data_IF_027093787746
#
_entry.id   IF_027093787746
#
_cell.length_a   1.000
_cell.length_b   1.000
_cell.length_c   1.000
_cell.angle_alpha   90.00
_cell.angle_beta   90.00
_cell.angle_gamma   90.00
#
_symmetry.space_group_name_H-M   'P 1'
#
loop_
_entity.id
_entity.type
_entity.pdbx_description
1 polymer ?
#
# COMPACT_ATOMS: atom_id res chain seq x y z
N UNK A 1 12.50 11.85 -1.76
CA UNK A 1 11.00 12.19 -1.94
C UNK A 1 10.14 11.38 -2.78
N UNK A 2 8.64 10.83 -1.90
CA UNK A 2 8.19 9.85 -2.34
C UNK A 2 7.51 10.93 -3.90
N UNK A 3 6.62 10.10 -4.77
CA UNK A 3 5.63 10.74 -5.31
C UNK A 3 4.42 11.18 -5.15
N UNK A 4 3.42 12.16 -5.54
CA UNK A 4 2.67 11.81 -4.76
C UNK A 4 1.37 11.09 -4.86
N UNK A 5 1.30 10.60 -6.39
CA UNK A 5 0.33 9.55 -6.96
C UNK A 5 0.69 8.23 -5.54
N UNK A 6 2.31 8.07 -5.64
CA UNK A 6 2.62 6.83 -4.96
C UNK A 6 2.08 6.90 -3.73
N UNK A 7 2.30 8.19 -2.71
CA UNK A 7 2.01 8.48 -1.42
C UNK A 7 0.75 8.49 -1.61
N UNK A 8 -0.70 9.40 -2.10
CA UNK A 8 -1.66 9.33 -2.18
C UNK A 8 -2.70 7.98 -2.30
N UNK A 9 -2.02 6.64 -2.73
CA UNK A 9 -2.48 5.27 -3.38
C UNK A 9 -2.13 4.61 -1.76
N UNK A 10 -0.98 4.78 -1.25
CA UNK A 10 -0.82 4.52 -0.03
C UNK A 10 -1.57 4.73 1.19
N UNK A 11 -1.64 6.06 1.43
CA UNK A 11 -2.26 6.53 2.32
C UNK A 11 -3.50 5.78 2.11
N UNK A 12 -4.38 5.98 1.24
CA UNK A 12 -5.41 5.28 0.76
C UNK A 12 -6.14 4.11 1.55
N UNK A 13 -4.88 3.47 0.83
CA UNK A 13 -5.19 1.61 1.10
C UNK A 13 -5.21 1.54 2.84
N UNK A 14 -3.97 2.42 3.33
CA UNK A 14 -3.89 2.38 4.87
C UNK A 14 -4.91 3.23 5.56
N UNK A 15 -5.84 3.73 5.10
CA UNK A 15 -6.88 4.23 5.97
C UNK A 15 -7.90 3.24 5.70
N UNK A 16 -8.29 2.65 4.50
CA UNK A 16 -8.89 1.79 4.28
C UNK A 16 -8.85 0.27 5.05
N UNK A 17 -7.74 0.10 5.59
CA UNK A 17 -7.35 -0.89 6.38
C UNK A 17 -7.63 -0.74 7.61
N UNK A 18 -7.32 0.54 8.28
CA UNK A 18 -7.49 1.13 9.77
C UNK A 18 -9.22 1.29 9.86
N UNK A 19 -10.09 1.68 8.96
CA UNK A 19 -11.40 1.30 9.05
C UNK A 19 -11.71 -0.16 9.27
N UNK A 20 -12.05 -0.28 10.10
CA UNK A 20 -12.51 -1.74 10.62
C UNK A 20 -14.03 -2.55 10.36
N UNK A 21 -14.79 -1.66 10.14
CA UNK A 21 -15.95 -1.63 9.72
C UNK A 21 -16.32 -2.33 7.98
N UNK A 22 -15.44 -2.05 7.01
CA UNK A 22 -15.89 -2.72 6.10
C UNK A 22 -14.44 -2.53 5.32
N UNK A 23 -13.40 -3.49 5.26
CA UNK A 23 -12.53 -3.69 4.60
C UNK A 23 -12.47 -4.36 3.33
N UNK A 24 -12.40 -2.94 1.66
CA UNK A 24 -12.77 -3.71 0.34
C UNK A 24 -11.11 -4.14 -0.20
N UNK A 25 -11.10 -5.53 0.13
CA UNK A 25 -9.79 -5.85 -0.56
C UNK A 25 -10.05 -6.20 -2.05
N UNK A 26 -10.43 -6.10 -2.75
CA UNK A 26 -10.85 -6.31 -3.95
C UNK A 26 -10.59 -4.57 -4.48
N UNK A 27 -11.02 -3.77 -4.11
CA UNK A 27 -10.53 -2.08 -3.84
C UNK A 27 -8.87 -2.32 -3.84
N UNK A 28 -8.83 -2.66 -2.70
CA UNK A 28 -7.32 -2.61 -2.17
C UNK A 28 -5.97 -3.39 -3.48
N UNK A 29 -6.58 -4.08 -3.65
CA UNK A 29 -6.17 -5.15 -4.71
C UNK A 29 -5.39 -4.36 -6.26
N UNK A 30 -7.21 -3.76 -7.05
CA UNK A 30 -6.50 -3.04 -7.41
C UNK A 30 -6.21 -1.53 -7.41
N UNK A 31 -6.52 -1.23 -6.82
CA UNK A 31 -5.51 0.73 -6.41
C UNK A 31 -3.76 0.19 -5.82
N UNK A 32 -3.53 -1.26 -5.34
CA UNK A 32 -2.26 -1.37 -5.59
C UNK A 32 -1.75 -1.94 -6.42
N UNK A 33 -2.13 -2.63 -7.47
CA UNK A 33 -2.10 -3.14 -8.63
C UNK A 33 -1.67 -2.30 -10.26
N UNK A 34 -2.87 -0.53 -10.03
CA UNK A 34 -2.14 0.27 -10.58
C UNK A 34 -1.60 1.01 -9.91
N UNK A 35 -0.61 1.06 -9.02
CA UNK A 35 0.05 1.67 -8.49
C UNK A 35 1.21 1.03 -8.68
N UNK A 36 1.68 -0.31 -8.78
CA UNK A 36 2.75 -0.82 -9.03
C UNK A 36 3.09 -0.23 -11.02
N UNK A 37 2.01 -0.46 -11.51
CA UNK A 37 1.72 -0.75 -13.22
C UNK A 37 2.13 1.19 -13.34
N UNK A 38 1.90 2.15 -12.22
CA UNK A 38 2.39 3.71 -12.79
C UNK A 38 3.97 3.60 -12.32
N UNK A 39 4.73 3.09 -11.36
CA UNK A 39 5.57 2.81 -10.53
C UNK A 39 6.30 2.29 -11.78
N UNK A 40 6.10 1.04 -12.65
CA UNK A 40 6.91 0.42 -13.67
C UNK A 40 6.94 1.28 -15.36
N UNK A 41 5.51 1.87 -15.78
CA UNK A 41 5.34 2.64 -16.37
C UNK A 41 6.41 3.92 -17.08
N UNK A 42 6.68 4.75 -15.74
CA UNK A 42 7.11 5.65 -15.12
C UNK A 42 8.66 5.77 -14.94
N UNK A 43 8.83 4.51 -14.66
CA UNK A 43 10.61 4.37 -13.59
C UNK A 43 10.61 5.01 -12.54
N UNK A 44 9.63 5.19 -11.77
CA UNK A 44 9.93 5.52 -10.79
C UNK A 44 10.41 4.96 -9.82
N UNK A 45 11.59 5.36 -9.42
CA UNK A 45 12.35 4.13 -7.76
C UNK A 45 11.69 4.63 -6.69
N UNK A 46 11.39 3.51 -5.71
CA UNK A 46 10.56 3.93 -4.41
C UNK A 46 11.01 2.51 -3.52
N UNK A 47 11.18 3.25 -2.35
CA UNK A 47 11.50 2.36 -1.30
C UNK A 47 10.63 0.57 -1.16
N UNK A 48 11.44 -0.37 -0.91
CA UNK A 48 11.10 -1.55 -1.00
C UNK A 48 10.03 -1.97 0.25
N UNK A 49 9.87 -1.14 1.36
CA UNK A 49 8.53 -1.49 1.81
C UNK A 49 7.75 -0.72 1.31
N UNK A 50 7.37 0.04 0.36
CA UNK A 50 6.62 0.67 -0.19
C UNK A 50 6.04 -0.50 -1.06
N UNK A 51 6.90 -0.93 -1.80
CA UNK A 51 6.94 -1.45 -2.84
C UNK A 51 6.05 -2.92 -2.21
N UNK A 52 6.46 -3.52 -1.44
CA UNK A 52 6.08 -5.14 -0.42
C UNK A 52 4.81 -4.67 -0.38
N UNK A 53 4.66 -3.08 0.36
CA UNK A 53 3.33 -2.98 0.72
C UNK A 53 2.12 -3.11 -0.06
N UNK A 54 2.93 -2.41 -1.66
CA UNK A 54 1.81 -2.95 -2.73
C UNK A 54 1.40 -4.38 -3.26
N UNK A 55 2.39 -4.78 -3.26
CA UNK A 55 2.52 -6.51 -3.65
C UNK A 55 2.06 -7.28 -2.74
N UNK A 56 2.02 -7.21 -1.72
CA UNK A 56 1.64 -8.32 -0.53
C UNK A 56 -0.08 -7.94 0.04
N UNK A 57 -1.05 -7.39 -1.15
CA UNK A 57 -2.59 -7.27 -0.77
C UNK A 57 -3.11 -8.29 -0.21
N UNK A 58 -2.24 -10.02 -0.58
CA UNK A 58 -3.37 -11.17 -0.05
C UNK A 58 -2.75 -11.83 1.12
N UNK A 59 -1.77 -11.84 1.33
CA UNK A 59 -0.74 -11.76 2.41
C UNK A 59 -1.13 -10.81 3.27
N UNK A 60 -1.50 -9.38 3.47
CA UNK A 60 -2.59 -8.69 4.50
C UNK A 60 -3.61 -9.11 4.78
N UNK A 61 -3.95 -9.41 3.83
CA UNK A 61 -5.58 -10.19 3.76
C UNK A 61 -5.57 -11.20 4.79
N UNK A 62 -4.43 -11.83 4.96
CA UNK A 62 -4.56 -13.68 5.38
C UNK A 62 -4.33 -13.31 6.89
N UNK A 63 -2.93 -11.83 7.70
CA UNK A 63 -2.94 -11.52 8.79
C UNK A 63 -3.34 -10.27 8.99
N UNK A 64 -3.57 -10.30 9.68
CA UNK A 64 -3.95 -8.99 10.45
C UNK A 64 -2.57 -8.33 11.14
N UNK A 65 -1.82 -8.86 11.65
CA UNK A 65 -1.10 -8.70 12.61
C UNK A 65 0.46 -8.23 11.15
N UNK A 66 0.51 -9.24 10.35
CA UNK A 66 1.68 -8.42 9.17
C UNK A 66 1.05 -7.40 8.25
N UNK A 67 -0.33 -7.35 8.54
CA UNK A 67 -1.21 -6.32 7.66
C UNK A 67 -0.85 -4.99 8.40
N UNK A 68 -0.49 -4.65 10.29
CA UNK A 68 -0.33 -3.78 11.20
C UNK A 68 1.24 -3.43 11.31
N UNK A 69 2.01 -4.48 10.95
CA UNK A 69 3.97 -4.18 10.38
C UNK A 69 3.93 -3.48 9.43
N UNK A 70 3.44 -4.06 8.14
CA UNK A 70 3.72 -3.23 7.09
C UNK A 70 2.81 -1.97 6.93
N UNK A 71 1.66 -1.49 7.49
CA UNK A 71 1.23 -0.24 7.67
C UNK A 71 2.14 0.91 8.57
N UNK A 72 2.79 -0.10 9.63
CA UNK A 72 3.50 1.15 10.40
C UNK A 72 5.04 1.38 9.68
N UNK A 73 5.39 0.20 9.30
CA UNK A 73 6.41 0.05 8.12
C UNK A 73 6.14 1.61 7.04
N UNK A 74 5.38 1.52 6.49
CA UNK A 74 5.06 2.43 5.08
C UNK A 74 4.47 3.96 5.64
N UNK A 75 3.57 4.00 7.19
CA UNK A 75 3.84 5.25 7.87
C UNK A 75 5.62 5.85 8.38
N UNK A 76 6.28 4.88 8.77
CA UNK A 76 7.54 5.48 9.26
C UNK A 76 8.44 5.97 7.81
N UNK A 77 7.69 5.96 6.43
CA UNK A 77 8.49 6.32 5.74
C UNK A 77 7.65 8.28 4.95
N UNK A 78 6.29 7.84 5.58
CA UNK A 78 5.39 9.13 5.19
C UNK A 78 5.49 10.06 6.49
N UNK A 79 6.13 10.16 7.24
CA UNK A 79 6.59 10.95 8.08
C UNK A 79 7.67 12.17 7.52
#
# INVERSE_FOLDING_TARGET
MIDGRIRAAVIGIVEMKRNRQTVDWDKIEADALSTIGYIHEHGVEVDNRIYHFLEDADARRKSSSYAQYQIDEVLSLMS
#
